data_IF_871664869510
#
_entry.id   IF_871664869510
#
_cell.length_a   1.000
_cell.length_b   1.000
_cell.length_c   1.000
_cell.angle_alpha   90.00
_cell.angle_beta   90.00
_cell.angle_gamma   90.00
#
_symmetry.space_group_name_H-M   'P 1'
#
loop_
_entity.id
_entity.type
_entity.pdbx_description
1 polymer ?
#
# COMPACT_ATOMS: atom_id res chain seq x y z
N UNK A 1 -11.35 -15.88 10.82
CA UNK A 1 -10.37 -15.37 10.04
C UNK A 1 -9.84 -16.46 8.96
N UNK A 2 -9.79 -15.90 7.52
CA UNK A 2 -9.19 -17.17 6.56
C UNK A 2 -7.40 -17.40 6.58
N UNK A 3 -6.92 -18.14 6.48
CA UNK A 3 -4.64 -18.17 6.15
C UNK A 3 -4.52 -18.53 5.11
N UNK A 4 -3.36 -18.08 4.87
CA UNK A 4 -3.19 -18.40 3.43
C UNK A 4 -1.44 -18.56 3.55
N UNK A 5 -0.71 -19.44 2.13
CA UNK A 5 0.77 -19.58 1.85
C UNK A 5 1.21 -18.23 1.98
N UNK A 6 2.46 -18.26 2.29
CA UNK A 6 3.51 -16.97 1.28
C UNK A 6 4.33 -17.60 1.13
N UNK A 7 4.72 -17.32 -0.29
CA UNK A 7 5.53 -17.89 -1.04
C UNK A 7 6.20 -19.50 -0.67
N UNK A 8 7.23 -19.55 -0.06
CA UNK A 8 7.95 -20.45 0.24
C UNK A 8 8.10 -20.83 1.75
N UNK A 9 7.79 -19.59 2.43
CA UNK A 9 7.89 -19.23 3.69
C UNK A 9 6.80 -20.31 4.59
N UNK A 10 7.85 -20.84 5.41
CA UNK A 10 6.95 -21.56 6.41
C UNK A 10 6.19 -21.02 7.20
N UNK A 11 5.04 -20.25 7.04
CA UNK A 11 4.23 -19.60 7.78
C UNK A 11 3.09 -18.84 6.88
N UNK A 12 1.84 -19.26 7.64
CA UNK A 12 0.16 -18.78 6.60
C UNK A 12 -0.71 -18.07 7.33
N UNK A 13 0.20 -16.33 6.72
CA UNK A 13 -0.74 -15.45 7.52
C UNK A 13 -2.10 -15.68 7.43
N UNK A 14 -2.75 -14.89 8.06
CA UNK A 14 -4.24 -14.14 8.03
C UNK A 14 -3.97 -13.18 6.72
N UNK A 15 -5.72 -13.73 6.19
CA UNK A 15 -5.55 -13.34 4.68
C UNK A 15 -5.93 -11.27 5.09
N UNK A 16 -5.66 -10.91 6.40
CA UNK A 16 -5.78 -9.57 6.36
C UNK A 16 -5.05 -9.08 7.28
N UNK A 17 -3.87 -8.47 6.70
CA UNK A 17 -2.50 -7.91 7.48
C UNK A 17 -3.15 -6.84 8.16
N UNK A 18 -2.63 -6.36 9.32
CA UNK A 18 -2.71 -4.47 10.15
C UNK A 18 -1.65 -3.75 9.27
N UNK A 19 -2.56 -2.69 8.69
CA UNK A 19 -1.35 -1.69 8.16
C UNK A 19 -1.03 -0.48 9.38
N UNK A 20 -0.05 -0.04 9.73
CA UNK A 20 -0.22 0.71 10.40
C UNK A 20 0.13 1.98 10.23
N UNK A 21 0.08 2.49 9.01
CA UNK A 21 0.30 3.65 8.09
C UNK A 21 -0.90 5.13 8.10
N UNK A 22 -1.71 4.26 8.84
CA UNK A 22 -3.24 5.41 8.78
C UNK A 22 -3.88 4.91 9.61
N UNK A 23 -3.35 5.08 11.39
CA UNK A 23 -3.66 4.71 12.52
C UNK A 23 -4.94 6.10 12.58
N UNK A 24 -5.49 5.86 13.65
CA UNK A 24 -6.43 6.83 14.25
C UNK A 24 -5.40 8.03 15.05
N UNK A 25 -5.96 9.43 14.47
CA UNK A 25 -5.32 10.64 14.98
C UNK A 25 -5.60 11.01 15.90
N UNK A 26 -5.65 11.52 16.90
CA UNK A 26 -6.08 13.09 18.04
C UNK A 26 -6.71 14.08 17.11
N UNK A 27 -8.01 14.73 17.76
CA UNK A 27 -8.23 15.81 16.62
C UNK A 27 -7.44 16.89 16.53
N UNK A 28 -7.38 16.94 14.83
CA UNK A 28 -6.35 18.27 14.36
C UNK A 28 -5.62 17.38 13.73
N UNK A 29 -5.28 16.24 13.26
CA UNK A 29 -4.13 15.17 13.00
C UNK A 29 -5.05 15.08 11.58
N UNK A 30 -4.12 14.91 10.47
CA UNK A 30 -4.76 14.36 8.82
C UNK A 30 -4.14 13.14 9.38
N UNK A 31 -4.63 11.87 7.95
CA UNK A 31 -4.19 10.56 8.35
C UNK A 31 -1.98 10.85 7.99
N UNK A 32 -2.30 10.03 8.44
CA UNK A 32 -0.05 9.69 8.74
C UNK A 32 0.22 11.00 9.43
N UNK A 33 -0.25 11.71 10.13
CA UNK A 33 0.43 12.43 11.16
C UNK A 33 1.14 12.11 12.07
N UNK A 34 1.94 12.72 12.81
CA UNK A 34 2.40 12.13 14.10
C UNK A 34 1.18 11.94 15.35
N UNK A 35 0.65 13.10 15.25
CA UNK A 35 -0.20 12.81 16.24
C UNK A 35 -1.30 11.70 16.74
N UNK A 36 -1.02 10.34 16.82
CA UNK A 36 -1.46 8.94 16.91
C UNK A 36 -2.56 9.50 18.01
N UNK A 37 -3.90 8.83 17.86
CA UNK A 37 -4.42 8.33 19.17
C UNK A 37 -3.98 6.67 19.48
N UNK A 38 -2.92 7.06 20.51
CA UNK A 38 -2.38 5.44 20.45
C UNK A 38 -3.19 4.31 21.72
N UNK A 39 -4.37 5.35 22.18
CA UNK A 39 -5.78 4.34 23.00
C UNK A 39 -6.16 3.99 22.06
N UNK A 40 -6.62 4.49 20.84
CA UNK A 40 -7.71 4.08 19.92
C UNK A 40 -7.23 2.72 19.08
N UNK A 41 -5.63 2.95 18.61
CA UNK A 41 -4.91 2.08 17.61
C UNK A 41 -4.77 1.11 18.09
N UNK A 42 -4.09 1.35 19.88
CA UNK A 42 -3.81 -0.04 20.99
C UNK A 42 -5.20 -1.01 21.00
N UNK A 43 -5.99 -0.53 20.94
CA UNK A 43 -7.63 -1.19 21.02
C UNK A 43 -7.95 -1.72 19.89
N UNK A 44 -7.72 -0.99 18.70
CA UNK A 44 -8.03 -2.13 17.50
C UNK A 44 -6.79 -2.84 17.13
N UNK A 45 -5.32 -2.54 17.83
CA UNK A 45 -4.71 -3.54 17.12
C UNK A 45 -5.13 -5.03 18.32
N UNK A 46 -5.48 -4.40 19.43
CA UNK A 46 -6.10 -5.68 20.12
C UNK A 46 -6.85 -6.46 19.54
N UNK A 47 -8.04 -5.71 19.11
CA UNK A 47 -9.36 -6.26 18.06
C UNK A 47 -8.84 -7.32 16.86
N UNK A 48 -7.81 -6.63 16.60
CA UNK A 48 -7.38 -7.48 15.45
C UNK A 48 -6.91 -8.84 15.89
N UNK A 49 -6.33 -8.66 16.60
CA UNK A 49 -5.39 -9.79 17.33
C UNK A 49 -6.24 -10.82 18.19
N UNK A 50 -7.20 -10.62 18.68
CA UNK A 50 -8.26 -11.49 18.91
C UNK A 50 -9.41 -12.26 17.55
N UNK A 51 -9.13 -11.29 16.47
CA UNK A 51 -9.43 -11.86 15.44
C UNK A 51 -9.32 -12.74 14.70
N UNK A 52 -7.87 -13.10 15.06
CA UNK A 52 -7.02 -13.86 14.47
C UNK A 52 -5.80 -13.11 13.30
N UNK A 53 -5.84 -11.82 13.53
CA UNK A 53 -4.69 -11.29 12.65
C UNK A 53 -3.02 -11.31 13.34
N UNK A 54 -2.96 -11.65 12.16
CA UNK A 54 -1.08 -12.22 13.13
C UNK A 54 0.25 -11.54 12.07
N UNK A 55 -0.03 -10.66 11.30
CA UNK A 55 0.26 -9.62 10.62
C UNK A 55 0.64 -8.36 11.22
N UNK A 56 1.60 -7.50 11.53
CA UNK A 56 1.35 -6.25 11.58
C UNK A 56 2.70 -5.37 10.70
N UNK A 57 2.05 -4.59 9.65
CA UNK A 57 3.11 -3.69 9.10
C UNK A 57 3.47 -2.38 9.09
N UNK A 58 4.67 -1.89 9.59
CA UNK A 58 4.71 -0.35 10.04
C UNK A 58 5.86 -0.06 9.04
N UNK A 59 6.59 1.29 8.92
CA UNK A 59 7.62 1.63 8.31
C UNK A 59 8.52 2.69 9.24
N UNK A 60 9.53 3.08 8.94
CA UNK A 60 10.65 3.90 9.29
C UNK A 60 9.74 5.46 9.30
N UNK A 61 8.73 5.67 8.31
CA UNK A 61 8.31 7.35 8.24
C UNK A 61 7.04 7.16 8.67
N UNK A 62 6.06 6.16 8.84
CA UNK A 62 5.35 5.77 9.12
C UNK A 62 4.71 6.99 10.45
N UNK A 63 3.66 8.10 10.06
CA UNK A 63 3.33 8.72 11.17
C UNK A 63 4.49 9.78 11.86
N UNK A 64 5.52 10.54 10.55
CA UNK A 64 6.44 10.91 10.67
C UNK A 64 7.12 10.13 11.97
N UNK A 65 7.59 8.85 11.83
CA UNK A 65 8.49 8.21 12.67
C UNK A 65 8.07 7.79 13.67
N UNK A 66 6.33 7.87 14.50
CA UNK A 66 5.66 7.66 15.18
C UNK A 66 5.20 6.18 15.39
N UNK A 67 5.48 5.61 13.79
CA UNK A 67 4.37 4.48 13.98
C UNK A 67 5.00 3.14 15.05
N UNK A 68 6.24 3.46 14.09
CA UNK A 68 7.13 2.22 15.26
C UNK A 68 7.31 2.19 17.01
N UNK A 69 7.40 3.12 17.41
CA UNK A 69 7.36 3.85 18.84
C UNK A 69 6.38 3.06 19.17
N UNK A 70 5.00 3.83 18.59
CA UNK A 70 4.03 3.14 19.29
C UNK A 70 3.33 1.81 19.18
N UNK A 71 4.34 1.19 17.95
CA UNK A 71 4.16 -0.50 17.82
C UNK A 71 4.64 -1.21 19.21
N UNK A 72 5.79 -0.66 19.31
CA UNK A 72 6.80 -1.48 20.37
C UNK A 72 5.66 -1.13 21.96
N UNK A 73 5.02 -0.24 21.99
CA UNK A 73 4.30 0.09 23.15
C UNK A 73 3.05 -0.62 23.26
N UNK A 74 2.29 -0.66 21.70
CA UNK A 74 1.34 -1.26 21.78
C UNK A 74 0.95 -3.15 22.02
N UNK A 75 2.40 -3.53 21.39
CA UNK A 75 2.81 -4.72 21.66
C UNK A 75 2.74 -5.58 22.92
N UNK A 76 3.48 -4.59 23.48
CA UNK A 76 3.43 -4.79 24.79
C UNK A 76 2.65 -4.86 25.81
N UNK A 77 1.78 -3.84 25.57
CA UNK A 77 0.18 -3.62 25.91
C UNK A 77 -0.52 -5.05 26.15
N UNK A 78 -1.05 -5.29 24.57
CA UNK A 78 -1.36 -5.98 23.96
C UNK A 78 -1.29 -7.35 24.73
N UNK A 79 0.09 -7.69 24.41
CA UNK A 79 0.71 -9.12 25.50
C UNK A 79 0.21 -8.84 26.83
N UNK A 80 0.54 -7.89 27.35
CA UNK A 80 0.06 -7.97 29.02
C UNK A 80 -1.89 -8.45 29.51
N UNK A 81 -2.13 -7.73 27.90
CA UNK A 81 -4.03 -8.03 28.43
C UNK A 81 -4.26 -9.11 27.80
N UNK A 82 -3.48 -10.16 27.04
CA UNK A 82 -4.04 -11.18 26.48
C UNK A 82 -3.02 -12.12 27.15
N UNK A 83 -2.36 -12.21 27.92
CA UNK A 83 -1.18 -13.26 27.48
C UNK A 83 -0.47 -13.35 29.23
N UNK A 84 -1.07 -11.97 29.86
CA UNK A 84 -0.12 -11.36 31.11
C UNK A 84 1.19 -10.59 30.84
N UNK A 85 1.16 -10.18 32.06
CA UNK A 85 2.60 -9.03 31.98
C UNK A 85 4.00 -9.37 32.06
N UNK A 86 5.05 -8.44 30.90
CA UNK A 86 5.97 -8.37 30.89
C UNK A 86 6.50 -9.38 30.01
N UNK A 87 7.86 -10.06 29.85
CA UNK A 87 8.60 -10.46 28.65
C UNK A 87 8.11 -11.96 28.28
N UNK A 88 7.01 -12.47 28.97
CA UNK A 88 6.73 -13.73 29.08
C UNK A 88 5.74 -13.38 28.20
N UNK A 89 4.64 -12.55 28.35
CA UNK A 89 3.46 -12.48 27.79
C UNK A 89 3.68 -11.69 26.37
N UNK A 90 4.82 -11.30 26.16
CA UNK A 90 5.36 -10.53 24.95
C UNK A 90 5.92 -11.76 23.95
N UNK A 91 6.38 -12.72 24.39
CA UNK A 91 7.45 -13.60 24.22
C UNK A 91 5.77 -14.67 23.58
N UNK A 92 5.02 -15.04 24.02
CA UNK A 92 3.46 -15.58 23.96
C UNK A 92 2.41 -14.63 22.40
N UNK A 93 2.55 -13.30 22.72
CA UNK A 93 2.20 -12.76 21.56
C UNK A 93 2.99 -13.25 20.32
N UNK A 94 4.31 -12.71 20.20
CA UNK A 94 5.47 -12.52 19.05
C UNK A 94 5.50 -14.14 18.20
N UNK A 95 4.89 -14.75 19.37
CA UNK A 95 4.79 -16.56 18.74
C UNK A 95 3.71 -16.70 17.52
N UNK A 96 2.89 -15.76 17.78
CA UNK A 96 1.30 -15.54 16.95
C UNK A 96 1.80 -14.39 16.18
N UNK A 97 1.82 -12.99 16.21
CA UNK A 97 1.77 -11.95 15.49
C UNK A 97 3.26 -11.67 15.27
N UNK A 98 3.37 -11.49 13.61
CA UNK A 98 4.54 -11.28 13.10
C UNK A 98 4.43 -9.72 12.61
N UNK A 99 5.86 -8.86 12.79
CA UNK A 99 5.76 -7.70 12.50
C UNK A 99 6.86 -7.64 11.62
N UNK A 100 6.77 -6.43 11.00
CA UNK A 100 7.27 -6.02 9.47
C UNK A 100 7.63 -4.72 9.35
N UNK A 101 8.50 -4.26 9.39
CA UNK A 101 8.79 -2.70 9.18
C UNK A 101 10.03 -2.91 7.96
N UNK A 102 10.26 -1.36 7.20
CA UNK A 102 11.04 -1.47 6.14
C UNK A 102 12.24 -0.67 6.12
N UNK A 103 13.32 -0.98 6.08
CA UNK A 103 14.46 0.21 5.65
C UNK A 103 14.71 1.25 4.63
N UNK A 104 14.73 2.39 5.00
CA UNK A 104 14.20 3.54 4.30
C UNK A 104 15.77 3.74 3.40
N UNK A 105 15.78 3.17 1.81
CA UNK A 105 16.72 3.04 0.96
C UNK A 105 17.27 4.26 0.86
N UNK A 106 16.51 5.09 0.51
CA UNK A 106 16.41 6.89 0.33
C UNK A 106 17.45 7.30 1.60
N UNK A 107 17.54 6.89 2.50
CA UNK A 107 18.41 7.71 3.65
C UNK A 107 19.52 7.25 3.71
N UNK A 108 20.40 6.26 2.94
CA UNK A 108 21.45 5.75 2.94
C UNK A 108 22.61 6.65 2.04
N UNK A 109 23.90 7.29 3.14
CA UNK A 109 24.81 7.83 2.49
C UNK A 109 25.74 7.41 2.71
N UNK A 110 25.93 5.79 3.12
CA UNK A 110 27.33 5.04 3.64
C UNK A 110 26.67 3.85 3.77
N UNK A 111 27.72 2.71 3.68
CA UNK A 111 27.10 1.12 3.99
C UNK A 111 27.33 0.93 5.55
N UNK A 112 27.37 1.98 6.55
CA UNK A 112 27.24 1.74 7.93
C UNK A 112 25.74 2.09 8.32
N UNK A 113 24.96 2.48 7.39
CA UNK A 113 23.72 3.28 7.27
C UNK A 113 22.49 2.54 7.39
N UNK A 114 22.79 1.08 6.80
CA UNK A 114 21.55 -0.24 6.98
C UNK A 114 21.77 -0.43 8.50
N UNK A 115 23.08 -0.83 8.89
CA UNK A 115 23.23 -1.37 10.35
C UNK A 115 22.36 -0.63 11.17
N UNK A 116 22.78 0.85 11.13
CA UNK A 116 22.51 2.09 12.24
C UNK A 116 20.72 2.26 12.04
N UNK A 117 20.14 2.12 10.87
CA UNK A 117 18.65 2.55 10.64
C UNK A 117 17.90 1.11 11.33
N UNK A 118 18.91 -0.19 11.26
CA UNK A 118 17.95 -1.60 11.56
C UNK A 118 18.31 -1.05 13.14
N UNK A 119 19.44 -1.13 13.71
CA UNK A 119 19.83 -0.52 15.13
C UNK A 119 18.51 0.22 15.88
N UNK A 120 17.86 1.62 15.51
CA UNK A 120 17.05 2.70 14.97
C UNK A 120 15.67 1.51 15.07
N UNK A 121 15.57 0.90 14.44
CA UNK A 121 14.31 0.56 14.42
C UNK A 121 14.15 -0.89 15.44
N UNK A 122 14.94 -1.43 15.76
CA UNK A 122 15.10 -2.12 16.83
C UNK A 122 14.56 -2.25 18.37
N UNK A 123 15.64 -0.86 18.44
CA UNK A 123 14.77 0.34 19.80
C UNK A 123 14.09 1.07 19.28
N UNK A 124 13.55 1.26 18.57
CA UNK A 124 11.97 2.01 18.69
C UNK A 124 10.69 1.17 18.44
N UNK A 125 11.00 -0.05 18.08
CA UNK A 125 10.05 -1.34 18.52
C UNK A 125 9.79 -2.11 19.69
N UNK A 126 11.32 -1.69 20.41
CA UNK A 126 11.13 -2.75 21.49
C UNK A 126 11.58 -3.96 21.56
N UNK A 127 12.41 -4.48 20.33
CA UNK A 127 12.02 -5.83 19.83
C UNK A 127 13.47 -6.23 19.60
N UNK A 128 13.84 -7.16 19.77
CA UNK A 128 15.78 -8.09 19.84
C UNK A 128 15.62 -8.35 17.95
N UNK A 129 14.62 -8.47 17.56
CA UNK A 129 14.45 -9.59 16.30
C UNK A 129 13.35 -8.62 15.22
N UNK A 130 12.99 -8.65 13.98
CA UNK A 130 11.67 -8.18 13.07
C UNK A 130 11.74 -9.20 12.11
N UNK A 131 10.35 -10.09 12.15
CA UNK A 131 9.70 -11.17 11.32
C UNK A 131 10.39 -10.70 10.23
N UNK A 132 9.63 -9.61 9.53
CA UNK A 132 9.22 -9.70 8.29
C UNK A 132 10.42 -8.41 8.11
N UNK A 133 11.52 -8.23 7.20
CA UNK A 133 11.96 -6.60 6.98
C UNK A 133 12.13 -6.37 5.65
N UNK A 134 11.53 -4.91 5.27
CA UNK A 134 11.43 -4.52 3.49
C UNK A 134 12.96 -3.85 3.28
N UNK A 135 13.11 -3.90 1.83
CA UNK A 135 13.75 -3.07 1.50
C UNK A 135 12.42 -1.99 1.10
N UNK A 136 12.51 -0.52 1.21
CA UNK A 136 11.24 0.31 1.24
C UNK A 136 11.44 0.93 0.09
N UNK A 137 10.27 1.02 -0.76
CA UNK A 137 9.75 1.62 -2.12
C UNK A 137 11.22 1.57 -3.56
N UNK A 138 11.39 0.09 -3.22
CA UNK A 138 12.12 0.27 -4.29
C UNK A 138 11.57 0.19 -5.73
N UNK A 139 12.57 1.05 -6.38
CA UNK A 139 12.06 1.03 -8.07
C UNK A 139 13.48 1.21 -9.18
N UNK A 140 13.38 1.56 -9.79
CA UNK A 140 14.36 1.51 -11.58
C UNK A 140 15.91 1.74 -10.76
N UNK A 141 16.23 3.21 -10.31
CA UNK A 141 17.22 3.37 -9.13
C UNK A 141 17.82 2.96 -8.34
N UNK A 142 16.89 1.44 -7.46
CA UNK A 142 17.41 0.90 -6.74
C UNK A 142 18.20 0.42 -6.34
N UNK A 143 18.45 -0.32 -7.80
CA UNK A 143 19.45 -1.18 -8.13
C UNK A 143 20.88 -0.84 -7.55
N UNK A 144 20.85 0.79 -8.11
CA UNK A 144 22.20 1.43 -7.88
C UNK A 144 22.85 1.64 -6.54
N UNK A 145 21.43 2.18 -5.48
CA UNK A 145 21.78 2.22 -4.14
C UNK A 145 22.24 1.11 -3.74
N UNK A 146 21.36 -0.05 -3.66
CA UNK A 146 21.76 -1.27 -3.05
C UNK A 146 22.96 -1.80 -3.24
N UNK A 147 23.33 -1.19 -4.70
CA UNK A 147 24.87 -2.26 -5.03
C UNK A 147 25.78 -1.14 -4.39
N UNK A 148 25.83 0.11 -4.41
CA UNK A 148 26.78 1.29 -4.04
C UNK A 148 26.98 1.13 -2.28
N UNK A 149 25.78 0.64 -1.46
CA UNK A 149 26.00 1.03 -0.06
C UNK A 149 26.06 -0.88 0.57
N UNK A 150 26.01 -1.80 -0.10
CA UNK A 150 26.48 -2.75 -0.13
C UNK A 150 25.36 -4.02 0.81
N UNK A 151 24.18 -3.34 0.24
CA UNK A 151 22.85 -3.49 1.25
C UNK A 151 21.94 -5.19 0.74
N UNK A 152 22.63 -5.83 0.10
CA UNK A 152 22.02 -7.29 -0.15
C UNK A 152 23.23 -7.93 0.82
N UNK A 153 24.36 -7.53 0.83
CA UNK A 153 25.22 -8.86 1.60
C UNK A 153 25.19 -7.78 3.09
N UNK A 154 24.72 -7.22 3.63
CA UNK A 154 24.30 -6.14 4.80
C UNK A 154 23.35 -7.22 5.46
N UNK A 155 22.15 -7.46 4.48
CA UNK A 155 21.09 -7.76 4.66
C UNK A 155 20.92 -9.45 4.60
N UNK A 156 22.02 -10.04 4.08
CA UNK A 156 22.66 -11.54 4.17
C UNK A 156 22.93 -12.23 5.63
N UNK A 157 23.97 -11.14 6.29
CA UNK A 157 24.14 -10.87 7.71
C UNK A 157 23.16 -10.84 8.71
N UNK A 158 22.61 -10.28 8.58
CA UNK A 158 20.90 -9.91 9.33
C UNK A 158 19.81 -10.49 9.64
N UNK A 159 20.27 -11.62 7.90
CA UNK A 159 19.14 -12.82 8.13
C UNK A 159 20.19 -14.01 8.80
N UNK A 160 21.24 -13.77 8.93
CA UNK A 160 22.21 -14.84 9.18
C UNK A 160 22.45 -14.78 10.92
N UNK A 161 22.21 -13.59 11.23
CA UNK A 161 22.28 -13.59 13.44
C UNK A 161 21.20 -13.31 13.42
N UNK A 162 20.02 -13.41 13.00
CA UNK A 162 18.90 -13.43 12.95
C UNK A 162 18.43 -12.11 13.54
N UNK A 163 18.67 -11.46 13.31
CA UNK A 163 18.08 -9.57 13.66
C UNK A 163 16.50 -9.42 12.56
N UNK A 164 17.21 -10.17 11.67
CA UNK A 164 16.04 -10.08 10.55
C UNK A 164 15.28 -11.57 10.26
N UNK A 165 14.23 -12.11 10.33
CA UNK A 165 13.76 -13.30 9.76
C UNK A 165 13.70 -13.51 8.46
N UNK A 166 12.84 -13.22 7.63
CA UNK A 166 12.82 -12.61 6.15
C UNK A 166 12.57 -11.46 5.45
N UNK A 167 13.33 -11.80 4.23
CA UNK A 167 13.95 -10.38 3.54
C UNK A 167 12.84 -10.32 2.31
N UNK A 168 12.62 -8.87 2.02
CA UNK A 168 11.56 -8.41 0.88
C UNK A 168 11.41 -7.07 0.79
N UNK A 169 10.85 -6.55 -0.22
CA UNK A 169 10.92 -5.47 -0.58
C UNK A 169 9.83 -5.09 -1.02
N UNK A 170 9.24 -3.82 -0.74
CA UNK A 170 8.09 -3.11 -1.32
C UNK A 170 8.25 -2.08 -2.39
N UNK A 171 7.55 -1.82 -3.70
CA UNK A 171 7.77 -1.21 -4.85
C UNK A 171 6.68 -0.53 -5.53
N UNK A 172 7.03 0.37 -6.28
CA UNK A 172 6.50 1.59 -6.42
C UNK A 172 7.01 2.35 -7.82
N UNK A 173 7.21 1.31 -8.91
CA UNK A 173 7.70 1.46 -10.14
C UNK A 173 7.26 0.71 -11.46
N UNK A 174 7.59 0.74 -12.63
CA UNK A 174 6.82 -0.24 -13.79
C UNK A 174 7.46 -1.43 -13.68
N UNK A 175 6.95 -2.56 -14.21
CA UNK A 175 6.95 -3.54 -14.44
C UNK A 175 8.81 -4.16 -14.81
N UNK A 176 8.78 -3.20 -15.48
CA UNK A 176 10.35 -3.82 -15.94
C UNK A 176 11.28 -3.45 -15.02
N UNK A 177 11.18 -2.54 -13.97
CA UNK A 177 12.34 -1.96 -12.99
C UNK A 177 11.79 -3.33 -11.92
N UNK A 178 10.40 -3.85 -11.69
CA UNK A 178 9.79 -4.73 -11.19
C UNK A 178 10.72 -6.38 -11.31
N UNK A 179 10.73 -6.77 -12.55
CA UNK A 179 11.13 -7.96 -13.46
C UNK A 179 12.96 -8.02 -13.12
N UNK A 180 14.14 -6.71 -13.04
CA UNK A 180 14.92 -6.61 -12.77
C UNK A 180 15.60 -6.90 -11.48
N UNK A 181 14.54 -6.57 -10.27
CA UNK A 181 14.41 -6.17 -8.60
C UNK A 181 14.59 -7.79 -7.91
N UNK A 182 13.05 -8.27 -8.94
CA UNK A 182 13.21 -9.73 -8.54
C UNK A 182 14.41 -10.79 -9.07
N UNK A 183 14.70 -10.55 -10.11
CA UNK A 183 15.90 -11.36 -11.19
C UNK A 183 17.21 -10.70 -9.66
N UNK A 184 17.48 -9.83 -9.34
CA UNK A 184 18.80 -9.21 -8.54
C UNK A 184 19.10 -9.95 -7.83
N UNK A 185 18.92 -10.78 -6.76
CA UNK A 185 19.20 -12.08 -5.63
C UNK A 185 18.27 -12.89 -5.68
N UNK A 186 18.87 -13.93 -5.15
CA UNK A 186 17.92 -15.33 -4.56
C UNK A 186 17.70 -14.92 -2.81
N UNK A 187 17.91 -13.74 -1.81
CA UNK A 187 17.68 -13.45 -0.93
C UNK A 187 16.06 -13.28 -0.72
N UNK A 188 15.44 -12.90 -1.80
CA UNK A 188 13.84 -12.16 -1.30
C UNK A 188 13.54 -13.15 -1.82
N UNK A 189 12.24 -13.43 -0.39
CA UNK A 189 11.35 -14.25 0.03
C UNK A 189 9.81 -13.61 -0.53
N UNK A 190 9.59 -12.78 -0.29
CA UNK A 190 8.32 -12.17 -0.60
C UNK A 190 8.31 -10.53 -1.32
N UNK A 191 7.10 -10.31 -1.86
CA UNK A 191 7.02 -8.50 -2.15
C UNK A 191 6.04 -8.15 -1.91
N UNK A 192 6.28 -6.78 -2.13
CA UNK A 192 4.68 -5.83 -1.27
C UNK A 192 4.60 -5.10 -2.11
N UNK A 193 3.49 -5.03 -3.26
CA UNK A 193 2.70 -4.29 -4.58
C UNK A 193 1.63 -4.09 -4.04
N UNK A 194 1.62 -2.82 -4.73
CA UNK A 194 -0.06 -1.83 -5.33
C UNK A 194 -0.50 -2.81 -6.18
N UNK A 195 -2.06 -3.26 -5.57
CA UNK A 195 -2.58 -4.35 -6.61
C UNK A 195 -4.30 -3.73 -6.21
N UNK A 196 -5.27 -3.46 -6.64
CA UNK A 196 -6.58 -3.31 -6.81
C UNK A 196 -7.36 -3.26 -8.95
N UNK A 197 -8.89 -3.75 -8.45
CA UNK A 197 -8.94 -3.29 -9.33
C UNK A 197 -8.99 -2.26 -10.40
N UNK A 198 -8.37 -1.07 -9.81
CA UNK A 198 -8.62 0.57 -10.49
C UNK A 198 -7.10 0.22 -11.70
N UNK A 199 -6.15 -0.51 -10.80
CA UNK A 199 -4.84 -0.62 -11.30
C UNK A 199 -4.17 -1.74 -11.67
N UNK A 200 -4.94 -2.31 -12.41
CA UNK A 200 -4.57 -4.17 -13.16
C UNK A 200 -3.51 -3.36 -13.31
N UNK A 201 -3.12 -2.75 -13.93
CA UNK A 201 -1.59 -2.28 -14.99
C UNK A 201 -0.67 -1.39 -15.04
N UNK A 202 -1.19 -1.00 -13.49
CA UNK A 202 0.04 0.20 -12.42
C UNK A 202 0.77 -0.44 -11.82
N UNK A 203 1.88 0.16 -12.00
CA UNK A 203 3.19 -0.38 -11.30
C UNK A 203 3.67 -1.99 -12.10
N UNK A 204 3.86 -2.52 -10.94
CA UNK A 204 3.84 -4.02 -11.08
C UNK A 204 2.59 -4.71 -11.93
N UNK A 205 1.71 -4.36 -11.58
CA UNK A 205 0.09 -5.25 -12.21
C UNK A 205 0.16 -6.52 -11.79
N UNK A 206 -0.60 -7.04 -12.54
CA UNK A 206 -1.34 -8.30 -12.51
C UNK A 206 0.23 -9.10 -13.65
N UNK A 207 0.90 -8.27 -14.47
CA UNK A 207 1.70 -8.73 -14.84
C UNK A 207 3.11 -9.12 -13.68
N UNK A 208 3.57 -8.45 -13.12
CA UNK A 208 4.46 -8.69 -11.70
C UNK A 208 3.92 -9.21 -10.97
N UNK A 209 2.80 -9.22 -10.15
CA UNK A 209 1.90 -10.43 -9.19
C UNK A 209 2.10 -11.84 -9.60
N UNK A 210 1.83 -12.34 -11.45
CA UNK A 210 2.29 -13.26 -11.39
C UNK A 210 3.53 -14.11 -11.57
N UNK A 211 4.62 -12.32 -11.97
CA UNK A 211 5.67 -13.23 -12.10
C UNK A 211 6.34 -12.82 -11.05
N UNK A 212 6.26 -12.28 -9.76
CA UNK A 212 6.35 -12.52 -8.53
C UNK A 212 5.94 -14.03 -7.68
N UNK A 213 4.74 -14.59 -8.04
CA UNK A 213 4.25 -15.79 -7.65
C UNK A 213 5.40 -17.35 -8.56
N UNK A 214 5.38 -16.95 -9.37
CA UNK A 214 6.07 -17.76 -10.59
C UNK A 214 7.66 -18.22 -10.03
N UNK A 215 7.97 -17.51 -9.39
CA UNK A 215 9.26 -17.28 -8.58
C UNK A 215 9.17 -17.85 -7.15
N UNK A 216 8.17 -18.44 -6.74
CA UNK A 216 8.15 -18.59 -5.58
C UNK A 216 7.85 -17.77 -4.27
N UNK A 217 7.85 -16.49 -4.63
CA UNK A 217 7.25 -15.39 -4.02
C UNK A 217 6.22 -14.84 -3.11
N UNK A 218 6.57 -14.92 -1.74
CA UNK A 218 5.63 -14.47 -0.84
C UNK A 218 4.62 -13.04 -1.50
N UNK A 219 3.65 -12.73 -2.23
CA UNK A 219 3.00 -11.82 -2.82
C UNK A 219 1.81 -10.82 -1.34
N UNK A 220 2.69 -9.63 -0.85
CA UNK A 220 1.44 -8.94 -0.11
C UNK A 220 1.11 -7.52 -1.11
N UNK A 221 -0.31 -7.43 -0.90
CA UNK A 221 -0.64 -6.63 -1.54
C UNK A 221 -0.93 -5.41 -0.74
N UNK A 222 -0.79 -4.35 -0.93
CA UNK A 222 -0.88 -2.85 -0.16
C UNK A 222 -1.86 -1.91 -1.32
N UNK A 223 -2.40 -0.97 -0.69
CA UNK A 223 -3.55 0.01 -1.44
C UNK A 223 -4.82 -0.69 -2.03
N UNK A 224 -5.29 -1.99 -1.52
CA UNK A 224 -6.29 -2.27 -2.09
C UNK A 224 -7.39 -1.71 -2.17
N UNK A 225 -7.43 -0.48 -1.37
CA UNK A 225 -8.59 -0.01 -1.32
C UNK A 225 -8.43 1.78 -2.22
N UNK A 226 -7.27 1.58 -2.70
CA UNK A 226 -6.49 2.81 -3.24
C UNK A 226 -6.26 3.98 -2.52
N UNK A 227 -5.40 3.52 -1.78
CA UNK A 227 -5.05 4.72 -0.24
C UNK A 227 -6.73 5.33 -0.09
N UNK A 228 -7.77 4.25 0.29
CA UNK A 228 -9.19 4.45 0.27
C UNK A 228 -10.00 5.36 -0.07
N UNK A 229 -9.67 5.60 -1.31
CA UNK A 229 -10.86 5.88 -2.59
C UNK A 229 -11.62 5.48 -2.70
N UNK A 230 -11.45 4.06 -2.75
CA UNK A 230 -12.66 2.94 -3.25
C UNK A 230 -13.58 2.96 -2.24
N UNK A 231 -13.06 2.75 -0.44
CA UNK A 231 -14.24 3.18 0.46
C UNK A 231 -14.93 4.37 0.42
N UNK A 232 -15.06 5.43 -0.52
CA UNK A 232 -15.43 6.77 -0.41
C UNK A 232 -16.90 6.15 -0.74
N UNK A 233 -17.89 7.34 -0.83
CA UNK A 233 -19.16 7.32 -1.36
C UNK A 233 -18.87 7.37 -2.50
N UNK A 234 -18.96 6.11 -3.70
CA UNK A 234 -18.99 5.86 -4.75
C UNK A 234 -20.07 7.47 -5.47
N UNK A 235 -19.20 8.30 -6.91
CA UNK A 235 -20.32 8.63 -7.58
C UNK A 235 -21.28 7.94 -8.28
N UNK A 236 -22.69 8.70 -8.62
CA UNK A 236 -23.96 7.85 -8.84
C UNK A 236 -23.71 7.18 -9.78
N UNK A 237 -23.26 6.95 -11.20
CA UNK A 237 -23.17 6.08 -12.15
C UNK A 237 -22.40 4.49 -11.83
N UNK A 238 -21.77 4.62 -10.38
CA UNK A 238 -20.56 3.47 -9.89
C UNK A 238 -21.28 3.15 -8.91
N UNK A 239 -22.26 4.08 -8.63
CA UNK A 239 -23.11 3.77 -7.22
C UNK A 239 -24.57 2.89 -7.81
N UNK A 240 -25.08 3.00 -9.13
CA UNK A 240 -25.75 2.30 -9.79
C UNK A 240 -25.63 0.84 -9.91
N UNK A 241 -24.28 0.58 -10.62
CA UNK A 241 -23.81 -0.62 -10.90
C UNK A 241 -23.71 -1.71 -9.51
N UNK A 242 -23.41 -0.82 -7.97
CA UNK A 242 -23.08 -1.87 -7.05
C UNK A 242 -24.16 -1.96 -6.67
N UNK A 243 -25.75 -1.26 -6.65
CA UNK A 243 -26.38 -1.29 -6.46
C UNK A 243 -27.88 -2.66 -7.17
N UNK A 244 -27.32 -2.77 -8.73
CA UNK A 244 -27.65 -3.33 -9.73
C UNK A 244 -27.01 -4.95 -9.06
N UNK A 245 -25.99 -4.72 -8.74
CA UNK A 245 -25.07 -5.76 -7.94
C UNK A 245 -25.75 -6.69 -6.57
N UNK A 246 -26.19 -5.79 -6.17
CA UNK A 246 -26.72 -6.14 -5.11
C UNK A 246 -28.21 -6.69 -5.02
N UNK A 247 -29.17 -5.85 -5.89
CA UNK A 247 -30.21 -6.77 -6.22
C UNK A 247 -29.92 -8.16 -6.76
N UNK A 248 -29.11 -8.65 -7.46
CA UNK A 248 -28.91 -9.79 -8.38
C UNK A 248 -28.50 -10.88 -6.78
N UNK A 249 -27.42 -10.44 -6.25
CA UNK A 249 -27.37 -10.95 -5.00
C UNK A 249 -28.59 -11.26 -3.98
N UNK A 250 -29.24 -10.59 -3.91
CA UNK A 250 -30.33 -10.70 -3.06
C UNK A 250 -31.44 -11.52 -3.55
N UNK A 251 -31.96 -11.52 -4.85
CA UNK A 251 -32.71 -12.60 -5.24
C UNK A 251 -31.98 -14.07 -5.25
N UNK A 252 -30.87 -14.19 -5.20
CA UNK A 252 -30.17 -15.73 -5.49
C UNK A 252 -30.15 -15.85 -3.69
N UNK A 253 -30.36 -14.86 -2.99
CA UNK A 253 -30.51 -15.37 -1.45
C UNK A 253 -29.01 -15.06 -0.94
N UNK A 254 -28.11 -14.07 -1.43
CA UNK A 254 -26.42 -13.69 -0.61
C UNK A 254 -27.24 -12.31 -0.13
N UNK A 255 -26.51 -12.32 1.13
CA UNK A 255 -26.31 -10.37 1.08
C UNK A 255 -25.75 -9.88 0.53
N UNK A 256 -25.93 -8.66 0.57
CA UNK A 256 -25.37 -7.35 -0.20
C UNK A 256 -23.92 -7.34 -0.12
N UNK A 257 -23.03 -6.43 -0.79
CA UNK A 257 -21.64 -6.28 -0.04
C UNK A 257 -21.20 -4.46 -0.43
N UNK A 258 -20.64 -3.91 0.37
CA UNK A 258 -20.60 -2.96 0.27
C UNK A 258 -19.02 -2.63 -1.02
N UNK A 259 -18.78 -1.54 -1.53
CA UNK A 259 -17.61 -1.22 -2.38
C UNK A 259 -16.62 -1.64 -1.83
N UNK A 260 -16.38 -1.53 -0.37
CA UNK A 260 -15.27 -1.99 0.53
C UNK A 260 -15.25 -3.65 0.13
N UNK A 261 -15.89 -4.44 0.83
CA UNK A 261 -16.01 -5.56 0.24
C UNK A 261 -16.27 -6.10 -0.74
N UNK A 262 -16.46 -5.89 -1.74
CA UNK A 262 -16.07 -5.85 -3.11
C UNK A 262 -14.30 -5.61 -3.79
N UNK A 263 -14.02 -5.05 -3.22
CA UNK A 263 -12.49 -4.38 -3.20
C UNK A 263 -11.65 -5.40 -2.80
N UNK A 264 -11.94 -6.02 -1.69
CA UNK A 264 -11.34 -6.59 -1.60
C UNK A 264 -11.17 -8.06 -1.48
N UNK A 265 -12.65 -8.36 -1.62
CA UNK A 265 -12.72 -9.70 -2.47
C UNK A 265 -12.28 -9.94 -3.59
N UNK A 266 -12.62 -9.35 -4.53
CA UNK A 266 -11.72 -8.85 -5.50
C UNK A 266 -9.93 -8.90 -5.77
N UNK A 267 -9.32 -8.53 -4.71
CA UNK A 267 -7.75 -9.09 -4.09
C UNK A 267 -7.79 -10.49 -3.65
N UNK A 268 -8.37 -10.94 -2.71
CA UNK A 268 -8.35 -12.00 -2.65
C UNK A 268 -8.70 -12.70 -3.52
N UNK A 269 -9.22 -12.41 -4.38
CA UNK A 269 -9.83 -13.47 -5.45
C UNK A 269 -8.09 -14.03 -6.56
N UNK A 270 -7.38 -13.62 -6.88
CA UNK A 270 -6.52 -13.99 -7.20
C UNK A 270 -5.58 -14.95 -6.39
N UNK A 271 -5.07 -16.19 -6.96
CA UNK A 271 -4.49 -17.43 -6.21
C UNK A 271 -3.22 -16.84 -5.85
N UNK A 272 -2.50 -16.08 -6.51
CA UNK A 272 -0.99 -15.36 -6.34
C UNK A 272 -0.87 -14.41 -4.99
N UNK A 273 -1.99 -13.87 -4.68
CA UNK A 273 -1.79 -13.02 -3.69
C UNK A 273 -2.07 -13.68 -2.51
N UNK A 274 -0.66 -13.68 -1.65
CA UNK A 274 -0.62 -14.04 -0.03
C UNK A 274 -1.66 -13.69 0.78
N UNK A 275 -1.82 -12.11 0.83
CA UNK A 275 -2.73 -11.27 1.56
C UNK A 275 -2.61 -9.98 1.54
N UNK A 276 -3.75 -9.51 1.70
CA UNK A 276 -3.19 -8.20 1.79
C UNK A 276 -3.23 -7.26 3.23
N UNK A 277 -3.00 -6.01 3.17
CA UNK A 277 -2.41 -4.66 4.08
C UNK A 277 -3.91 -3.62 4.02
N UNK A 278 -4.44 -3.74 5.34
CA UNK A 278 -5.06 -2.66 4.63
C UNK A 278 -4.90 -1.71 6.36
N UNK A 279 -5.21 -0.32 5.51
CA UNK A 279 -4.62 0.79 6.98
C UNK A 279 -5.95 1.34 7.30
N UNK A 280 -6.71 0.78 8.87
CA UNK A 280 -8.03 1.23 8.85
C UNK A 280 -7.45 2.40 10.31
N UNK A 281 -8.71 3.19 10.47
CA UNK A 281 -8.41 4.65 10.84
C UNK A 281 -9.32 4.19 11.92
N UNK A 282 -10.67 3.25 11.60
CA UNK A 282 -11.48 3.70 12.87
C UNK A 282 -12.10 2.02 13.15
N UNK A 283 -12.49 1.68 14.51
CA UNK A 283 -12.53 0.10 14.96
C UNK A 283 -13.77 -0.17 13.91
N UNK A 284 -14.89 0.79 13.14
CA UNK A 284 -15.50 0.00 12.56
C UNK A 284 -15.00 -0.41 11.01
N UNK A 285 -14.14 0.80 10.86
CA UNK A 285 -13.37 0.18 9.49
C UNK A 285 -12.57 -1.54 9.30
N UNK A 286 -12.17 -1.49 11.04
CA UNK A 286 -11.45 -3.03 11.14
C UNK A 286 -12.45 -4.02 11.26
N UNK A 287 -13.93 -3.49 11.90
CA UNK A 287 -14.54 -5.00 12.08
C UNK A 287 -15.12 -4.86 10.21
N UNK A 288 -15.92 -4.38 9.90
CA UNK A 288 -16.10 -4.32 8.47
C UNK A 288 -14.95 -5.36 7.22
N UNK A 289 -13.73 -5.24 8.15
CA UNK A 289 -12.58 -5.70 6.95
C UNK A 289 -12.55 -7.02 7.40
N UNK A 290 -12.44 -6.95 8.97
CA UNK A 290 -12.28 -8.27 9.52
C UNK A 290 -13.79 -9.46 8.82
N UNK A 291 -14.71 -9.05 8.51
CA UNK A 291 -16.03 -9.16 8.71
C UNK A 291 -15.75 -10.13 6.88
N UNK A 292 -15.46 -9.21 6.13
CA UNK A 292 -15.02 -9.43 4.85
C UNK A 292 -13.68 -10.85 4.60
N UNK A 293 -12.59 -10.29 5.92
CA UNK A 293 -11.19 -11.41 5.46
C UNK A 293 -11.79 -12.58 5.99
N UNK A 294 -13.38 -13.07 6.59
CA UNK A 294 -13.82 -14.26 7.29
C UNK A 294 -14.44 -15.25 6.00
N UNK A 295 -14.46 -14.56 5.11
CA UNK A 295 -14.78 -15.18 3.63
C UNK A 295 -13.98 -14.77 2.08
N UNK A 296 -12.92 -14.20 2.57
CA UNK A 296 -11.51 -14.60 1.57
C UNK A 296 -11.53 -15.83 1.12
N UNK A 297 -11.18 -15.62 0.06
CA UNK A 297 -10.57 -17.37 -0.30
C UNK A 297 -9.96 -17.10 -2.10
N UNK A 298 -9.01 -17.26 -2.63
CA UNK A 298 -9.08 -18.28 -3.85
C UNK A 298 -10.02 -17.79 -5.21
N UNK A 299 -10.10 -17.38 -6.17
CA UNK A 299 -11.92 -17.63 -6.94
C UNK A 299 -13.15 -17.32 -6.11
N UNK A 300 -12.84 -16.61 -5.13
CA UNK A 300 -13.90 -15.84 -4.18
C UNK A 300 -15.34 -15.50 -5.78
N UNK A 301 -14.19 -14.18 -6.37
CA UNK A 301 -15.89 -13.99 -7.46
C UNK A 301 -15.48 -14.77 -8.51
N UNK A 302 -16.76 -14.81 -9.23
CA UNK A 302 -16.81 -15.60 -9.81
C UNK A 302 -16.74 -14.31 -11.61
N UNK A 303 -16.76 -15.07 -12.53
CA UNK A 303 -16.24 -14.26 -13.95
C UNK A 303 -17.45 -13.20 -14.01
N UNK A 304 -18.68 -13.28 -13.78
CA UNK A 304 -19.68 -12.16 -13.82
C UNK A 304 -19.40 -11.49 -12.66
N UNK A 305 -19.36 -11.37 -11.61
CA UNK A 305 -18.60 -10.25 -10.31
C UNK A 305 -17.24 -9.94 -11.31
N UNK A 306 -16.31 -10.65 -10.94
CA UNK A 306 -15.16 -9.72 -11.98
C UNK A 306 -15.53 -8.90 -13.34
N UNK A 307 -16.46 -9.08 -13.94
CA UNK A 307 -16.77 -8.28 -15.12
C UNK A 307 -17.34 -7.28 -14.85
N UNK A 308 -17.82 -7.50 -13.55
CA UNK A 308 -18.66 -6.23 -12.73
C UNK A 308 -17.67 -5.37 -12.25
N UNK A 309 -16.17 -6.17 -11.38
CA UNK A 309 -15.48 -4.57 -11.25
C UNK A 309 -14.75 -4.16 -12.13
N UNK A 310 -14.47 -4.81 -13.24
CA UNK A 310 -14.35 -4.06 -14.71
C UNK A 310 -15.20 -2.91 -15.34
N UNK A 311 -16.27 -3.16 -15.27
CA UNK A 311 -17.50 -2.22 -15.46
C UNK A 311 -17.43 -1.08 -14.46
N UNK A 312 -17.34 -1.32 -13.02
CA UNK A 312 -17.00 -0.28 -12.09
C UNK A 312 -15.91 0.71 -12.19
N UNK A 313 -14.58 0.05 -12.59
CA UNK A 313 -13.40 0.71 -13.08
C UNK A 313 -13.80 1.63 -14.74
N UNK A 314 -14.21 0.66 -15.38
CA UNK A 314 -14.08 1.62 -16.71
C UNK A 314 -15.23 2.63 -16.52
N UNK A 315 -16.65 2.66 -15.54
CA UNK A 315 -17.09 3.90 -15.05
C UNK A 315 -16.58 4.95 -14.06
N UNK A 316 -15.41 4.43 -13.18
CA UNK A 316 -14.80 5.93 -12.58
C UNK A 316 -13.73 6.41 -14.15
N UNK A 317 -13.46 6.04 -14.71
CA UNK A 317 -12.28 6.14 -15.70
C UNK A 317 -13.27 7.21 -16.48
N UNK A 318 -14.65 6.71 -16.79
CA UNK A 318 -15.41 7.21 -17.99
C UNK A 318 -15.56 8.90 -16.89
N UNK A 319 -15.34 9.09 -15.51
CA UNK A 319 -15.66 10.19 -15.22
C UNK A 319 -14.70 11.81 -14.78
N UNK A 320 -13.37 10.54 -15.28
CA UNK A 320 -12.14 11.56 -15.41
C UNK A 320 -11.74 13.06 -16.48
N UNK A 321 -11.92 13.70 -15.84
CA UNK A 321 -11.98 15.33 -16.66
C UNK A 321 -10.54 14.69 -17.60
N UNK A 322 -9.55 14.65 -17.46
CA UNK A 322 -8.41 14.58 -18.51
C UNK A 322 -8.73 12.86 -18.97
N UNK A 323 -8.61 12.74 -20.10
CA UNK A 323 -8.27 11.53 -20.89
C UNK A 323 -6.73 10.91 -20.99
N UNK A 324 -6.05 11.15 -19.57
CA UNK A 324 -4.83 10.58 -19.90
C UNK A 324 -4.26 9.56 -19.40
N UNK A 325 -4.22 8.64 -20.63
CA UNK A 325 -3.91 6.70 -20.49
C UNK A 325 -2.36 6.35 -19.94
N UNK A 326 -2.09 7.54 -18.75
CA UNK A 326 -0.37 7.07 -18.44
C UNK A 326 0.99 6.37 -19.68
N UNK A 327 0.53 6.46 -20.25
CA UNK A 327 1.31 6.06 -22.01
C UNK A 327 2.83 7.00 -21.60
N UNK A 328 2.87 7.65 -20.72
CA UNK A 328 4.14 8.09 -20.80
C UNK A 328 4.81 8.92 -21.75
N UNK A 329 4.57 8.77 -23.18
CA UNK A 329 5.05 9.80 -24.19
C UNK A 329 5.36 11.36 -23.88
N UNK A 330 5.03 11.52 -22.99
CA UNK A 330 5.44 13.17 -22.37
C UNK A 330 6.53 13.35 -21.67
N UNK A 331 7.05 12.31 -21.57
CA UNK A 331 8.38 12.42 -20.59
C UNK A 331 9.69 11.57 -21.43
N UNK A 332 10.69 11.95 -20.96
CA UNK A 332 10.90 13.21 -19.81
C UNK A 332 10.47 14.41 -20.43
N UNK A 333 10.02 14.91 -19.31
CA UNK A 333 9.69 16.48 -19.37
C UNK A 333 10.97 17.19 -19.49
N UNK A 334 11.18 18.24 -20.26
CA UNK A 334 12.30 18.81 -19.91
C UNK A 334 12.72 19.65 -18.70
N UNK A 335 11.22 20.19 -18.35
CA UNK A 335 11.39 20.86 -16.65
C UNK A 335 11.25 20.02 -15.87
N UNK A 336 11.43 18.52 -15.67
CA UNK A 336 11.56 17.42 -14.63
C UNK A 336 10.04 16.95 -13.97
N UNK A 337 8.81 17.87 -14.94
CA UNK A 337 7.31 17.53 -14.64
C UNK A 337 7.15 16.31 -14.88
N UNK A 338 6.49 15.24 -13.59
CA UNK A 338 5.85 13.79 -14.05
C UNK A 338 4.37 14.23 -14.26
N UNK A 339 4.16 14.66 -15.77
CA UNK A 339 3.05 15.29 -16.01
C UNK A 339 1.84 13.91 -15.63
N UNK A 340 2.12 12.85 -16.29
CA UNK A 340 0.84 11.68 -15.87
C UNK A 340 0.48 11.76 -14.84
N UNK A 341 1.39 11.71 -13.56
CA UNK A 341 1.08 11.83 -12.23
C UNK A 341 0.25 12.80 -11.84
N UNK A 342 0.63 13.98 -12.28
CA UNK A 342 0.26 15.48 -11.96
C UNK A 342 -1.67 14.86 -12.34
N UNK A 343 -1.65 14.64 -13.97
CA UNK A 343 -3.26 14.74 -14.49
C UNK A 343 -3.77 13.62 -13.14
N UNK A 344 -3.50 12.70 -13.35
CA UNK A 344 -3.79 11.63 -12.32
C UNK A 344 -4.14 12.10 -11.28
N UNK A 345 -3.07 12.89 -9.98
CA UNK A 345 -3.93 13.38 -8.98
C UNK A 345 -5.21 14.39 -9.39
N UNK A 346 -5.22 14.89 -10.07
CA UNK A 346 -6.36 15.92 -10.44
C UNK A 346 -7.67 14.98 -10.57
N UNK A 347 -7.50 14.15 -11.89
CA UNK A 347 -8.63 13.08 -12.18
C UNK A 347 -9.55 12.59 -10.68
N UNK A 348 -8.34 12.32 -10.08
CA UNK A 348 -8.65 11.70 -8.59
C UNK A 348 -9.60 12.67 -7.64
N UNK A 349 -8.96 13.58 -7.47
CA UNK A 349 -9.82 14.93 -7.09
C UNK A 349 -10.94 15.19 -7.34
N UNK A 350 -11.33 14.90 -8.87
CA UNK A 350 -12.54 15.39 -9.49
C UNK A 350 -13.23 14.52 -9.24
N UNK A 351 -13.20 12.80 -9.34
CA UNK A 351 -13.97 11.50 -9.44
C UNK A 351 -14.80 11.04 -7.88
N UNK A 352 -13.36 11.39 -6.92
CA UNK A 352 -13.41 10.89 -5.66
C UNK A 352 -14.10 12.08 -4.86
N UNK A 353 -14.80 11.61 -3.58
CA UNK A 353 -15.68 12.28 -2.72
C UNK A 353 -14.42 12.53 -2.02
N UNK A 354 -13.96 14.01 -2.07
CA UNK A 354 -12.85 14.41 -0.91
C UNK A 354 -12.34 15.45 -1.51
N UNK A 355 -12.09 15.94 -2.63
CA UNK A 355 -12.13 17.46 -3.79
C UNK A 355 -10.27 17.46 -3.26
N UNK A 356 -9.88 18.79 -3.55
CA UNK A 356 -8.57 19.29 -3.49
C UNK A 356 -7.93 18.95 -2.06
N UNK A 357 -8.23 18.45 -1.26
CA UNK A 357 -8.03 18.38 0.05
C UNK A 357 -6.95 17.10 0.20
N UNK A 358 -7.15 15.77 -0.18
CA UNK A 358 -7.15 14.57 -0.33
C UNK A 358 -5.76 14.74 -1.41
N UNK A 359 -6.33 15.44 -2.45
CA UNK A 359 -5.02 15.19 -3.98
C UNK A 359 -3.99 16.14 -3.56
N UNK A 360 -3.70 16.95 -2.33
CA UNK A 360 -2.96 17.83 -2.35
C UNK A 360 -1.86 16.99 -1.19
N UNK A 361 -2.75 16.07 -0.61
CA UNK A 361 -1.35 15.44 0.20
C UNK A 361 -0.95 14.20 -1.16
N UNK A 362 -1.47 13.70 -2.12
CA UNK A 362 -0.56 12.74 -2.97
C UNK A 362 0.60 13.91 -3.07
N UNK A 363 -0.37 15.27 -3.67
CA UNK A 363 0.73 16.23 -4.59
C UNK A 363 2.10 16.82 -3.91
N UNK A 364 1.83 16.80 -2.57
CA UNK A 364 2.68 16.79 -1.50
C UNK A 364 3.90 16.05 -1.71
N UNK A 365 3.60 14.90 -2.26
CA UNK A 365 5.08 13.64 -2.13
C UNK A 365 5.41 13.96 -3.58
N UNK A 366 4.96 15.04 -4.41
CA UNK A 366 6.22 15.18 -5.19
C UNK A 366 7.30 16.26 -5.06
N UNK A 367 8.39 16.00 -5.81
CA UNK A 367 9.57 16.92 -5.45
C UNK A 367 8.86 18.24 -6.36
N UNK A 368 9.27 19.37 -5.91
CA UNK A 368 9.25 20.46 -6.63
C UNK A 368 9.35 20.39 -8.14
N UNK A 369 10.30 19.74 -8.64
CA UNK A 369 10.74 20.04 -10.20
C UNK A 369 9.46 18.50 -10.68
N UNK A 370 8.78 17.70 -10.03
CA UNK A 370 7.58 16.79 -10.44
C UNK A 370 6.56 17.74 -10.71
N UNK A 371 6.63 18.81 -10.26
CA UNK A 371 5.19 19.30 -10.04
C UNK A 371 4.56 19.94 -11.06
N UNK A 372 3.28 20.66 -11.46
CA UNK A 372 2.79 21.48 -12.26
C UNK A 372 3.58 22.93 -12.07
N UNK A 373 3.91 23.44 -11.27
CA UNK A 373 4.81 24.80 -11.15
C UNK A 373 6.27 24.59 -11.85
N UNK A 374 6.34 23.32 -12.08
CA UNK A 374 8.19 23.90 -12.71
C UNK A 374 7.79 23.92 -14.33
N UNK A 375 5.97 23.60 -14.53
CA UNK A 375 6.05 23.67 -16.34
C UNK A 375 6.51 25.01 -16.92
N UNK A 376 7.45 25.39 -17.98
CA UNK A 376 8.33 26.23 -18.14
C UNK A 376 6.95 26.48 -19.28
N UNK A 377 5.58 25.91 -20.19
CA UNK A 377 4.93 25.67 -21.05
C UNK A 377 5.51 25.81 -22.54
N UNK A 378 6.42 24.98 -22.80
CA UNK A 378 7.02 24.62 -23.81
C UNK A 378 6.42 23.56 -24.67
N UNK A 379 5.56 23.17 -24.39
CA UNK A 379 4.28 22.45 -25.07
C UNK A 379 4.52 21.38 -25.71
N UNK A 380 5.96 20.85 -25.69
CA UNK A 380 6.53 19.84 -26.08
C UNK A 380 6.40 18.66 -25.96
N UNK A 381 5.09 18.16 -24.66
CA UNK A 381 4.82 17.04 -24.35
C UNK A 381 2.90 16.78 -24.99
N UNK A 382 2.72 17.95 -25.44
CA UNK A 382 1.64 18.00 -26.77
C UNK A 382 1.89 17.30 -27.48
N UNK A 383 2.53 17.47 -28.04
CA UNK A 383 3.11 16.99 -29.74
C UNK A 383 3.24 15.21 -29.65
N UNK A 384 3.85 15.17 -28.79
CA UNK A 384 4.13 13.47 -27.95
C UNK A 384 2.64 13.52 -27.85
N UNK A 385 1.87 13.74 -26.93
CA UNK A 385 0.45 13.70 -26.65
C UNK A 385 -0.43 12.28 -27.72
N UNK A 386 -0.64 11.45 -27.81
CA UNK A 386 -1.82 10.43 -28.56
C UNK A 386 -3.06 10.47 -28.73
N UNK A 387 -3.24 11.60 -27.25
CA UNK A 387 -4.81 11.53 -26.86
C UNK A 387 -5.00 12.74 -26.73
N UNK A 388 -4.07 13.60 -27.58
CA UNK A 388 -4.34 15.40 -27.84
C UNK A 388 -4.62 15.89 -26.65
N UNK A 389 -4.22 15.85 -25.41
CA UNK A 389 -4.29 17.08 -24.42
C UNK A 389 -3.66 18.04 -24.43
N UNK A 390 -4.51 19.04 -23.92
CA UNK A 390 -3.86 20.30 -24.12
C UNK A 390 -3.23 20.24 -22.47
N UNK A 391 -2.25 19.59 -22.84
CA UNK A 391 -1.29 19.19 -20.74
C UNK A 391 -1.17 20.80 -20.44
N UNK A 392 -0.21 21.72 -21.06
CA UNK A 392 0.04 22.61 -20.16
C UNK A 392 -0.87 23.55 -19.89
N UNK A 393 -2.35 23.59 -20.50
CA UNK A 393 -3.30 24.07 -20.02
C UNK A 393 -4.17 23.57 -18.79
N UNK A 394 -4.14 21.93 -18.98
CA UNK A 394 -4.30 21.14 -17.33
C UNK A 394 -3.52 21.23 -16.17
N UNK A 395 -2.30 21.78 -16.74
CA UNK A 395 -1.25 21.55 -15.59
C UNK A 395 -1.43 23.06 -15.07
N UNK A 396 -1.44 24.06 -15.83
CA UNK A 396 -2.13 25.76 -14.64
C UNK A 396 -3.27 25.41 -13.89
N UNK A 397 -4.13 24.66 -14.55
CA UNK A 397 -5.73 24.71 -14.10
C UNK A 397 -5.03 23.49 -12.59
N UNK A 398 -4.24 22.73 -12.62
CA UNK A 398 -4.13 21.62 -11.42
C UNK A 398 -2.97 22.72 -10.89
N UNK A 399 -2.46 23.27 -11.00
CA UNK A 399 -1.24 24.54 -10.08
C UNK A 399 -2.76 25.08 -9.43
N UNK A 400 -3.33 25.89 -9.61
CA UNK A 400 -4.61 26.96 -9.39
C UNK A 400 -5.16 25.95 -8.24
N UNK A 401 -5.82 24.61 -8.43
CA UNK A 401 -6.57 23.88 -7.83
C UNK A 401 -5.65 23.11 -6.70
N UNK A 402 -4.61 22.62 -6.58
CA UNK A 402 -3.36 22.07 -5.78
C UNK A 402 -2.63 22.60 -5.32
N UNK A 403 -2.29 24.01 -5.66
CA UNK A 403 -1.56 24.86 -4.47
C UNK A 403 -1.99 24.33 -3.16
N UNK A 404 -0.26 23.90 -3.13
CA UNK A 404 -0.18 24.15 -1.36
C UNK A 404 0.09 26.11 -1.28
N UNK A 405 -0.74 25.99 -0.36
CA UNK A 405 -1.07 27.55 -0.05
C UNK A 405 0.90 27.72 0.78
N UNK A 406 1.13 28.56 0.16
CA UNK A 406 2.85 29.47 0.79
C UNK A 406 2.42 29.86 2.21
#
# INVERSE_FOLDING_TARGET
MQYRTLGAIDFAPSALGFGAMRLPTVAGGGPGSAAIDESAATAMLRRAVEAGVDYVDTAYVYHAGESEPWLGRALRAVAADLYGPGESGLAALRRRVKVATKLPVWKLESRDDSERLLGEQLDRLQLESIDFYLLHGLGADSLAILREHDVLAWAERALGDGRIGHLGFSFHDEYEAFTQLVDATDLWEFCQIQYNYMDEEYQAGTRGLEYAAERGLGVIVMEPLRGGQLARRPPQAVADLWAAADRRREAAGLAPRTPVDWALQWVWSHPEVSFLLSGMSTMEQLEANLASAERSRPGALNDTELALCRRVRDAYLALSPIPCTDCRYCLPCPSGVDIPKVLDIYNEAEIYAGGPAAARFAYGWLSESERAEACTQCRACEDLCPQKIAIVDWLEKVQQYLAIGK
#
